data_IF_080306483831
#
_entry.id   IF_080306483831
#
_cell.length_a   1.000
_cell.length_b   1.000
_cell.length_c   1.000
_cell.angle_alpha   90.00
_cell.angle_beta   90.00
_cell.angle_gamma   90.00
#
_symmetry.space_group_name_H-M   'P 1'
#
loop_
_entity.id
_entity.type
_entity.pdbx_description
1 polymer ?
#
# COMPACT_ATOMS: atom_id res chain seq x y z
N UNK A 1 -8.17 1.80 8.24
CA UNK A 1 -6.37 1.38 7.89
C UNK A 1 -7.00 0.84 5.91
N UNK A 2 -5.86 2.58 5.80
CA UNK A 2 -5.77 2.34 4.16
C UNK A 2 -5.44 0.64 3.70
N UNK A 3 -6.98 0.14 2.34
CA UNK A 3 -5.89 -1.14 2.09
C UNK A 3 -6.27 -0.48 0.24
N UNK A 4 -5.79 -1.35 -0.36
CA UNK A 4 -6.06 -1.75 -2.01
C UNK A 4 -6.44 -0.36 -2.54
N UNK A 5 -7.98 -0.10 -2.63
CA UNK A 5 -8.57 0.74 -3.08
C UNK A 5 -8.18 2.34 -2.69
N UNK A 6 -8.06 2.47 -1.19
CA UNK A 6 -7.29 3.54 -0.79
C UNK A 6 -6.06 4.51 -1.14
N UNK A 7 -5.34 3.31 -0.52
CA UNK A 7 -3.71 3.46 -1.86
C UNK A 7 -3.93 3.68 -3.13
N UNK A 8 -4.43 3.16 -3.66
CA UNK A 8 -4.48 3.36 -5.32
C UNK A 8 -5.29 4.89 -5.44
N UNK A 9 -6.49 4.84 -4.90
CA UNK A 9 -6.79 6.47 -4.78
C UNK A 9 -5.84 7.60 -4.53
N UNK A 10 -5.45 6.98 -3.44
CA UNK A 10 -4.21 8.32 -2.57
C UNK A 10 -3.62 8.35 -3.79
N UNK A 11 -2.70 6.79 -4.74
CA UNK A 11 -1.71 7.33 -5.60
C UNK A 11 -1.89 7.66 -6.30
N UNK A 12 -3.08 7.68 -7.26
CA UNK A 12 -3.69 8.48 -8.43
C UNK A 12 -3.85 10.40 -8.16
N UNK A 13 -4.43 10.77 -6.42
CA UNK A 13 -4.02 11.49 -6.19
C UNK A 13 -2.59 12.84 -6.25
N UNK A 14 -1.93 11.47 -6.54
CA UNK A 14 -0.47 12.27 -6.18
C UNK A 14 0.05 12.51 -8.25
N UNK A 15 -0.75 12.25 -9.09
CA UNK A 15 -0.16 12.07 -10.93
C UNK A 15 0.04 13.72 -11.12
N UNK A 16 -0.55 15.15 -10.32
CA UNK A 16 0.27 16.30 -10.96
C UNK A 16 1.29 16.45 -9.78
N UNK A 17 1.94 15.69 -9.26
CA UNK A 17 3.02 15.76 -9.17
C UNK A 17 4.41 15.26 -10.68
N UNK A 18 3.30 14.50 -11.39
CA UNK A 18 4.62 13.95 -12.09
C UNK A 18 5.39 14.73 -12.97
N UNK A 19 6.45 14.53 -13.01
CA UNK A 19 7.03 14.97 -14.28
C UNK A 19 7.88 16.84 -13.28
N UNK A 20 7.16 17.02 -12.17
CA UNK A 20 7.71 18.01 -11.12
C UNK A 20 9.13 17.82 -10.80
N UNK A 21 9.83 18.82 -10.56
CA UNK A 21 10.99 18.81 -9.83
C UNK A 21 10.95 18.81 -8.38
N UNK A 22 11.78 18.34 -7.82
CA UNK A 22 12.05 18.72 -5.91
C UNK A 22 12.62 19.69 -6.01
N UNK A 23 12.39 20.52 -5.35
CA UNK A 23 12.77 21.70 -5.26
C UNK A 23 13.74 22.03 -3.06
N UNK A 24 12.75 21.33 -2.40
CA UNK A 24 13.25 21.11 -0.71
C UNK A 24 12.40 20.03 -0.20
N UNK A 25 13.37 19.08 0.53
CA UNK A 25 12.80 18.20 1.20
C UNK A 25 12.84 18.65 2.86
N UNK A 26 11.65 18.66 3.76
CA UNK A 26 11.82 19.23 4.91
C UNK A 26 11.26 17.64 5.77
N UNK A 27 12.00 17.31 6.90
CA UNK A 27 11.64 16.58 7.66
C UNK A 27 11.63 16.54 9.08
N UNK A 28 10.44 17.58 9.10
CA UNK A 28 9.75 17.88 10.71
C UNK A 28 9.90 16.55 12.14
N UNK A 29 9.72 15.43 11.69
CA UNK A 29 9.65 14.22 12.32
C UNK A 29 10.08 12.85 12.00
N UNK A 30 11.52 12.42 11.82
CA UNK A 30 11.86 11.15 11.27
C UNK A 30 11.29 9.94 11.93
N UNK A 31 10.43 10.03 13.03
CA UNK A 31 9.89 8.67 13.88
C UNK A 31 9.00 8.38 13.50
N UNK A 32 8.62 7.61 12.48
CA UNK A 32 7.74 7.04 12.20
C UNK A 32 8.23 4.95 12.77
N UNK A 33 7.26 4.54 11.68
CA UNK A 33 7.75 2.60 11.85
C UNK A 33 8.63 2.15 12.13
N UNK A 34 9.23 3.03 10.96
CA UNK A 34 10.94 2.80 10.77
C UNK A 34 11.60 4.17 10.20
N UNK A 35 12.35 5.04 10.68
CA UNK A 35 12.90 6.36 10.58
C UNK A 35 12.99 6.60 9.01
N UNK A 36 12.49 7.65 8.89
CA UNK A 36 12.92 8.35 7.81
C UNK A 36 14.39 8.36 7.36
N UNK A 37 14.63 8.04 6.15
CA UNK A 37 15.81 7.99 5.60
C UNK A 37 16.63 9.44 5.84
N UNK A 38 17.61 9.63 6.30
CA UNK A 38 18.52 10.82 6.42
C UNK A 38 18.99 11.01 4.81
N UNK A 39 18.90 10.31 4.03
CA UNK A 39 18.97 10.29 2.50
C UNK A 39 18.34 11.02 1.58
N UNK A 40 16.82 11.20 2.75
CA UNK A 40 15.35 11.45 1.53
C UNK A 40 16.19 12.92 1.36
N UNK A 41 16.98 13.81 1.49
CA UNK A 41 17.26 15.29 0.77
C UNK A 41 18.36 14.70 -0.58
N UNK A 42 18.74 13.44 -1.07
CA UNK A 42 19.23 13.28 -2.50
C UNK A 42 17.61 13.42 -2.90
N UNK A 43 16.62 13.74 -2.95
CA UNK A 43 15.32 13.74 -3.81
C UNK A 43 15.79 15.39 -4.46
N UNK A 44 16.31 16.09 -3.74
CA UNK A 44 16.37 17.88 -4.53
C UNK A 44 16.97 17.62 -5.53
N UNK A 45 16.28 18.43 -6.62
CA UNK A 45 16.95 18.74 -7.91
C UNK A 45 16.21 17.13 -9.16
N UNK A 46 15.67 16.15 -8.70
CA UNK A 46 15.31 15.31 -9.55
C UNK A 46 13.90 15.12 -9.55
N UNK A 47 13.75 14.91 -10.55
CA UNK A 47 11.80 14.59 -11.28
C UNK A 47 11.14 13.59 -10.40
N UNK A 48 10.26 13.35 -9.99
CA UNK A 48 9.28 12.48 -10.08
C UNK A 48 8.75 11.63 -11.06
N UNK A 49 8.99 10.76 -11.66
CA UNK A 49 8.94 10.57 -12.85
C UNK A 49 7.68 9.35 -13.28
N UNK A 50 7.72 8.51 -11.99
CA UNK A 50 6.82 7.59 -12.17
C UNK A 50 5.63 7.54 -10.80
N UNK A 51 4.56 6.72 -10.50
CA UNK A 51 4.12 6.64 -9.06
C UNK A 51 3.50 5.35 -9.58
N UNK A 52 3.70 4.05 -8.84
CA UNK A 52 3.32 2.66 -8.56
C UNK A 52 2.45 2.19 -7.83
N UNK A 53 1.86 1.25 -7.78
CA UNK A 53 1.57 0.59 -6.80
C UNK A 53 1.55 -0.83 -6.31
N UNK A 54 2.29 -1.31 -5.40
CA UNK A 54 2.45 -3.01 -5.31
C UNK A 54 1.91 -3.42 -3.71
N UNK A 55 0.36 -4.03 -3.95
CA UNK A 55 0.15 -3.94 -2.31
C UNK A 55 -0.81 -2.62 -1.97
N UNK A 56 -0.32 -2.57 -0.78
CA UNK A 56 -0.66 -1.21 -0.29
C UNK A 56 0.92 -0.40 -0.03
N UNK A 57 1.63 -0.71 -0.69
CA UNK A 57 2.32 0.37 -0.94
C UNK A 57 2.37 1.11 -2.23
N UNK A 58 2.54 2.79 -2.44
CA UNK A 58 2.78 3.39 -3.27
C UNK A 58 4.60 3.18 -3.45
N UNK A 59 4.93 3.21 -4.55
CA UNK A 59 6.19 3.14 -5.24
C UNK A 59 6.71 4.19 -6.35
N UNK A 60 7.43 5.21 -5.98
CA UNK A 60 7.51 6.74 -6.44
C UNK A 60 8.84 6.29 -6.73
N UNK A 61 8.63 6.44 -8.37
CA UNK A 61 10.13 6.42 -9.46
C UNK A 61 10.52 8.67 -9.28
N UNK A 62 11.99 8.72 -9.17
CA UNK A 62 12.43 9.49 -9.21
C UNK A 62 13.49 9.59 -10.34
N UNK A 63 14.50 10.51 -11.03
CA UNK A 63 15.19 9.86 -12.11
C UNK A 63 16.43 8.94 -11.94
N UNK A 64 16.70 9.00 -10.37
CA UNK A 64 18.17 8.67 -10.01
C UNK A 64 17.53 7.44 -8.84
N UNK A 65 16.42 7.67 -8.12
CA UNK A 65 16.24 6.71 -6.93
C UNK A 65 14.69 6.27 -6.73
N UNK A 66 14.42 5.41 -6.03
CA UNK A 66 12.81 5.08 -5.56
C UNK A 66 12.52 4.92 -4.55
N UNK A 67 11.31 5.26 -3.92
CA UNK A 67 11.09 5.00 -2.97
C UNK A 67 9.82 4.75 -2.89
N UNK A 68 9.61 3.64 -1.45
CA UNK A 68 8.43 3.09 -1.29
C UNK A 68 7.51 3.89 0.07
N UNK A 69 6.19 3.94 -0.08
CA UNK A 69 5.41 4.95 0.87
C UNK A 69 4.67 3.55 1.43
N UNK A 70 4.36 3.69 2.48
CA UNK A 70 2.82 3.00 3.27
C UNK A 70 2.50 3.63 3.84
N UNK A 71 1.13 3.56 4.13
CA UNK A 71 0.15 4.88 5.19
C UNK A 71 -0.12 4.09 6.14
N UNK A 72 0.56 3.01 6.74
CA UNK A 72 0.05 2.73 7.37
C UNK A 72 -1.25 2.15 8.44
N UNK A 73 -1.80 3.19 8.92
CA UNK A 73 -2.81 2.73 9.58
C UNK A 73 -4.03 4.08 9.84
N UNK A 74 -3.32 5.55 9.82
CA UNK A 74 -3.82 6.63 9.96
C UNK A 74 -3.17 7.75 8.84
N UNK A 75 -1.52 6.89 7.95
CA UNK A 75 -1.19 7.93 6.90
C UNK A 75 -1.76 8.48 5.71
N UNK A 76 -1.60 9.65 5.57
CA UNK A 76 -1.74 10.11 4.20
C UNK A 76 -1.35 11.68 3.27
N UNK A 77 -1.43 11.41 1.80
CA UNK A 77 -0.48 12.25 1.49
C UNK A 77 -1.19 13.30 1.25
N UNK A 78 -1.23 14.54 1.13
CA UNK A 78 -1.89 15.79 0.92
C UNK A 78 -1.29 16.48 -0.06
N UNK A 79 -1.56 17.00 -1.36
CA UNK A 79 -1.72 18.00 -2.07
C UNK A 79 -1.75 19.58 -1.55
N UNK A 80 -0.59 20.60 -1.10
CA UNK A 80 -0.74 21.81 -0.25
C UNK A 80 -0.08 22.88 -1.25
N UNK A 81 -1.01 24.18 -1.02
CA UNK A 81 -0.29 25.15 -1.52
C UNK A 81 0.74 25.52 -0.31
N UNK A 82 2.02 25.69 -0.78
CA UNK A 82 3.47 26.60 -0.03
C UNK A 82 3.07 26.74 1.64
N UNK A 83 1.87 27.87 1.19
CA UNK A 83 1.77 29.18 2.27
C UNK A 83 0.49 28.44 3.19
N UNK A 84 0.22 26.81 2.89
CA UNK A 84 -1.24 26.54 3.94
C UNK A 84 -0.27 26.17 5.13
N UNK A 85 -1.23 26.12 6.38
CA UNK A 85 -1.22 25.70 7.65
C UNK A 85 -0.65 24.22 7.74
N UNK A 86 0.36 24.56 8.68
CA UNK A 86 1.48 22.83 8.85
C UNK A 86 -0.12 22.42 9.99
N UNK A 87 0.34 21.41 10.06
CA UNK A 87 -0.91 20.39 10.92
C UNK A 87 0.73 19.64 11.68
N UNK A 88 -0.17 19.51 12.95
CA UNK A 88 0.97 18.84 14.04
C UNK A 88 1.71 17.51 13.61
N UNK A 89 1.18 16.37 12.92
CA UNK A 89 1.46 15.54 12.35
C UNK A 89 2.04 15.46 10.94
N UNK A 90 1.78 16.32 10.61
CA UNK A 90 2.91 16.26 8.86
C UNK A 90 4.61 16.74 9.09
N UNK A 91 4.96 15.18 9.01
CA UNK A 91 5.74 14.15 9.41
C UNK A 91 7.01 14.45 8.19
N UNK A 92 6.71 14.85 6.93
CA UNK A 92 7.47 14.93 5.70
C UNK A 92 6.69 15.81 4.97
N UNK A 93 7.43 16.54 4.37
CA UNK A 93 7.32 17.70 3.60
C UNK A 93 8.34 17.61 2.52
N UNK A 94 7.58 17.24 1.08
CA UNK A 94 8.25 17.87 -0.44
C UNK A 94 8.10 18.74 -1.30
N UNK A 95 8.46 19.78 -1.00
CA UNK A 95 8.65 21.02 -1.95
C UNK A 95 8.34 20.59 -3.50
N UNK A 96 7.73 20.73 -4.62
CA UNK A 96 7.35 20.63 -5.91
C UNK A 96 7.54 22.02 -6.76
N UNK A 97 7.96 22.02 -7.93
CA UNK A 97 7.83 23.08 -8.80
C UNK A 97 6.29 24.37 -8.13
N UNK A 98 5.30 23.11 -8.43
CA UNK A 98 4.07 24.07 -8.08
C UNK A 98 2.82 23.93 -6.88
N UNK A 99 3.54 22.84 -6.25
CA UNK A 99 3.18 22.20 -5.09
C UNK A 99 3.28 21.32 -3.91
N UNK A 100 3.36 21.46 -3.13
CA UNK A 100 3.91 20.54 -1.62
C UNK A 100 3.18 19.84 -1.67
N UNK A 101 4.30 18.25 -1.67
CA UNK A 101 3.67 17.15 -0.77
C UNK A 101 3.56 17.22 0.55
N UNK A 102 2.88 16.74 1.46
CA UNK A 102 3.06 16.36 2.84
C UNK A 102 2.61 15.18 3.45
N UNK A 103 3.11 14.63 4.14
CA UNK A 103 2.71 12.97 4.63
C UNK A 103 2.54 13.51 5.99
N UNK A 104 0.76 13.63 6.15
CA UNK A 104 0.39 13.49 7.68
C UNK A 104 0.11 11.95 7.62
N UNK A 105 0.67 11.60 9.50
CA UNK A 105 0.45 10.34 10.08
C UNK A 105 0.28 10.31 11.71
N UNK A 106 -1.12 10.94 12.44
CA UNK A 106 -0.94 10.64 13.91
C UNK A 106 -0.64 9.63 14.74
N UNK A 107 -0.47 8.34 13.99
CA UNK A 107 -0.24 6.74 14.52
C UNK A 107 1.97 6.76 14.40
N UNK A 108 1.89 6.99 13.50
CA UNK A 108 3.40 7.34 12.87
C UNK A 108 3.47 5.15 12.53
N UNK A 109 2.25 4.86 12.18
CA UNK A 109 2.54 3.53 11.44
C UNK A 109 2.99 3.33 10.28
N UNK A 110 2.59 4.39 9.43
CA UNK A 110 3.30 4.10 7.89
C UNK A 110 4.94 4.33 8.04
N UNK A 111 5.45 4.11 6.82
CA UNK A 111 7.01 4.19 6.66
C UNK A 111 6.89 5.11 5.10
N UNK A 112 7.90 6.10 4.81
CA UNK A 112 8.86 6.26 4.03
C UNK A 112 9.96 5.79 3.48
N UNK A 113 10.72 5.01 2.41
CA UNK A 113 11.65 4.30 2.68
C UNK A 113 12.04 4.00 1.29
N UNK A 114 13.23 4.33 1.53
CA UNK A 114 14.46 4.11 -0.19
C UNK A 114 14.14 2.63 -0.89
N UNK A 115 13.53 2.18 -1.80
CA UNK A 115 13.79 1.05 -2.81
C UNK A 115 15.11 0.49 -3.28
N UNK A 116 15.57 -0.33 -2.08
CA UNK A 116 16.86 -0.77 -2.82
C UNK A 116 16.64 -2.08 -2.32
N UNK A 117 17.78 -3.09 -2.86
CA UNK A 117 17.72 -4.25 -3.18
C UNK A 117 17.33 -4.91 -1.31
N UNK A 118 17.80 -4.48 -0.62
CA UNK A 118 17.58 -4.98 0.82
C UNK A 118 15.65 -4.90 1.38
N UNK A 119 15.48 -4.11 0.94
CA UNK A 119 13.95 -3.19 0.85
C UNK A 119 13.05 -3.58 -0.10
N UNK A 120 13.48 -4.20 -1.45
CA UNK A 120 12.98 -4.93 -2.27
C UNK A 120 12.73 -6.30 -1.89
N UNK A 121 14.03 -6.96 -1.58
CA UNK A 121 13.59 -8.41 -1.28
C UNK A 121 13.16 -8.96 0.04
N UNK A 122 12.86 -7.38 1.14
CA UNK A 122 12.07 -8.09 2.67
C UNK A 122 10.70 -7.55 2.40
N UNK A 123 9.97 -6.58 1.70
CA UNK A 123 9.10 -5.81 1.46
C UNK A 123 8.06 -6.35 0.48
N UNK A 124 8.95 -6.23 -0.75
CA UNK A 124 7.92 -6.55 -1.80
C UNK A 124 7.79 -8.17 -2.61
N UNK A 125 9.30 -9.11 -2.94
CA UNK A 125 9.59 -10.01 -3.27
C UNK A 125 8.87 -11.67 -2.51
N UNK A 126 8.20 -10.67 -1.43
CA UNK A 126 7.77 -12.12 -0.89
C UNK A 126 6.19 -11.83 -0.95
N UNK A 127 6.02 -10.77 -1.60
CA UNK A 127 4.41 -10.57 -1.74
C UNK A 127 3.45 -11.18 -2.86
N UNK A 128 2.59 -12.24 -2.09
CA UNK A 128 1.27 -13.04 -3.44
C UNK A 128 1.20 -11.99 -4.30
N UNK A 129 0.41 -12.51 -5.18
CA UNK A 129 -0.23 -11.76 -6.63
C UNK A 129 -1.21 -10.66 -5.88
N UNK A 130 -1.15 -9.75 -7.04
CA UNK A 130 -2.22 -8.89 -7.15
C UNK A 130 -3.92 -9.40 -7.56
N UNK A 131 -4.93 -8.66 -6.45
CA UNK A 131 -5.92 -9.55 -6.30
C UNK A 131 -7.04 -9.35 -7.58
N UNK A 132 -6.09 -7.72 -8.45
CA UNK A 132 -6.81 -8.02 -9.77
C UNK A 132 -6.54 -8.34 -11.30
N UNK A 133 -5.06 -9.10 -10.94
CA UNK A 133 -4.08 -10.06 -12.14
C UNK A 133 -5.15 -10.75 -12.41
N UNK A 134 -4.21 -11.51 -13.41
CA UNK A 134 -4.94 -12.88 -13.90
C UNK A 134 -3.91 -13.90 -13.15
N UNK A 135 -2.94 -13.76 -12.26
CA UNK A 135 -2.33 -14.36 -11.18
C UNK A 135 -3.42 -14.94 -10.44
N UNK A 136 -4.13 -14.16 -9.64
CA UNK A 136 -4.92 -14.29 -8.48
C UNK A 136 -6.14 -15.11 -9.39
N UNK A 137 -6.74 -16.56 -9.22
CA UNK A 137 -7.52 -16.66 -9.76
C UNK A 137 -7.87 -18.07 -8.30
N UNK A 138 -8.88 -18.99 -9.09
CA UNK A 138 -9.69 -19.75 -8.08
C UNK A 138 -8.64 -21.37 -7.71
N UNK A 139 -8.06 -21.56 -8.65
CA UNK A 139 -7.04 -23.08 -8.34
C UNK A 139 -5.43 -21.75 -7.93
N UNK A 140 -4.98 -21.04 -7.88
CA UNK A 140 -4.30 -20.79 -7.25
C UNK A 140 -4.47 -20.77 -6.20
N UNK A 141 -5.77 -19.83 -5.59
CA UNK A 141 -6.15 -19.70 -4.20
C UNK A 141 -6.44 -20.83 -3.21
N UNK A 142 -7.05 -22.05 -3.74
CA UNK A 142 -7.11 -22.84 -3.17
C UNK A 142 -5.88 -23.52 -2.98
N UNK A 143 -4.81 -23.63 -4.11
CA UNK A 143 -3.04 -24.18 -3.60
C UNK A 143 -2.59 -23.96 -2.54
N UNK A 144 -2.86 -22.49 -2.05
CA UNK A 144 -2.58 -21.66 -1.01
C UNK A 144 -3.64 -21.45 0.12
N UNK A 145 -4.51 -22.04 0.12
CA UNK A 145 -5.36 -22.18 1.48
C UNK A 145 -5.15 -24.15 2.05
N UNK A 146 -4.90 -24.78 0.89
CA UNK A 146 -5.04 -26.08 1.10
C UNK A 146 -4.32 -26.61 2.14
N UNK A 147 -4.45 -27.47 3.70
CA UNK A 147 -4.22 -27.37 4.78
C UNK A 147 -4.14 -26.48 5.84
N UNK A 148 -4.43 -25.54 5.17
CA UNK A 148 -4.74 -24.25 6.19
C UNK A 148 -6.04 -24.29 7.05
N UNK A 149 -5.57 -24.59 8.43
CA UNK A 149 -6.30 -24.71 9.98
C UNK A 149 -7.33 -23.14 10.11
N UNK A 150 -6.21 -22.09 9.89
CA UNK A 150 -6.77 -20.50 10.63
C UNK A 150 -8.03 -20.86 9.46
N UNK A 151 -8.90 -19.86 10.42
CA UNK A 151 -9.91 -18.96 9.40
C UNK A 151 -9.61 -18.60 8.18
N UNK A 152 -10.59 -18.62 7.48
CA UNK A 152 -10.24 -18.01 5.91
C UNK A 152 -9.97 -16.48 5.87
N UNK A 153 -10.49 -15.58 6.54
CA UNK A 153 -10.39 -14.09 6.82
C UNK A 153 -9.21 -14.10 7.09
N UNK A 154 -8.46 -14.06 8.09
CA UNK A 154 -6.82 -14.61 8.13
C UNK A 154 -6.06 -14.83 7.37
N UNK A 155 -5.96 -16.10 6.74
CA UNK A 155 -5.41 -16.74 5.64
C UNK A 155 -5.63 -15.33 4.39
N UNK A 156 -7.07 -14.47 3.76
CA UNK A 156 -7.04 -13.94 3.12
C UNK A 156 -6.32 -12.00 3.37
N UNK A 157 -5.79 -12.16 5.01
CA UNK A 157 -5.41 -11.83 5.30
C UNK A 157 -3.28 -11.00 5.27
N UNK A 158 -3.72 -12.81 4.85
CA UNK A 158 -1.55 -13.19 4.72
C UNK A 158 -1.60 -12.58 2.90
N UNK A 159 -0.86 -11.47 3.29
CA UNK A 159 -0.11 -11.23 1.84
C UNK A 159 0.88 -11.85 1.13
N UNK A 160 1.34 -12.76 1.43
CA UNK A 160 2.19 -14.10 0.77
C UNK A 160 0.95 -14.73 0.27
N UNK A 161 -0.87 -14.89 0.69
CA UNK A 161 -1.78 -15.61 -0.09
C UNK A 161 -2.36 -15.04 -1.08
N UNK A 162 -2.49 -13.44 -0.97
CA UNK A 162 -2.93 -12.39 -1.66
C UNK A 162 -2.72 -11.24 -1.10
N UNK A 163 -2.40 -10.18 -2.09
CA UNK A 163 -2.08 -8.56 -1.19
C UNK A 163 -3.26 -7.75 -1.44
N UNK A 164 -3.24 -6.49 -0.48
CA UNK A 164 -4.23 -5.41 -0.54
C UNK A 164 -5.24 -5.75 0.06
N UNK A 165 -5.46 -7.20 0.00
CA UNK A 165 -7.12 -7.06 1.12
C UNK A 165 -6.32 -7.13 2.25
N UNK A 166 -7.67 -6.65 3.13
CA UNK A 166 -7.06 -5.99 4.42
C UNK A 166 -8.40 -6.59 5.63
N UNK A 167 -8.90 -5.98 6.32
CA UNK A 167 -9.68 -6.50 7.57
C UNK A 167 -11.39 -5.84 6.56
N UNK A 168 -11.39 -5.04 6.00
CA UNK A 168 -12.51 -4.45 5.51
C UNK A 168 -12.90 -5.43 4.54
N UNK A 169 -11.70 -5.24 3.72
CA UNK A 169 -12.61 -6.11 2.34
C UNK A 169 -12.92 -7.43 2.34
N UNK A 170 -11.59 -8.49 3.25
CA UNK A 170 -11.82 -9.79 3.86
C UNK A 170 -13.26 -9.92 4.33
N UNK A 171 -13.75 -9.01 5.34
CA UNK A 171 -14.68 -9.44 6.00
C UNK A 171 -15.73 -9.02 4.87
N UNK A 172 -16.26 -8.35 3.97
CA UNK A 172 -17.58 -7.73 2.83
C UNK A 172 -17.23 -8.66 1.63
N UNK A 173 -15.89 -9.27 1.48
CA UNK A 173 -16.07 -10.34 0.57
C UNK A 173 -16.85 -11.31 1.12
N UNK A 174 -16.26 -11.78 2.14
CA UNK A 174 -16.79 -13.36 2.77
C UNK A 174 -18.60 -13.33 3.14
N UNK A 175 -18.88 -12.18 3.43
CA UNK A 175 -20.08 -11.96 4.01
C UNK A 175 -21.09 -11.93 2.83
N UNK A 176 -20.51 -11.30 1.48
CA UNK A 176 -21.33 -11.15 0.34
C UNK A 176 -21.66 -12.52 -0.48
N UNK A 177 -20.41 -13.86 -0.05
CA UNK A 177 -20.48 -15.54 -0.34
C UNK A 177 -20.99 -15.88 0.50
N UNK A 178 -21.47 -15.49 1.71
CA UNK A 178 -22.06 -16.13 2.96
C UNK A 178 -20.93 -17.06 3.60
N UNK A 179 -19.79 -17.11 3.75
CA UNK A 179 -18.66 -17.79 4.23
C UNK A 179 -18.21 -17.13 5.00
N UNK A 180 -18.43 -18.11 6.38
CA UNK A 180 -17.72 -17.48 7.83
C UNK A 180 -16.33 -17.63 7.96
N UNK A 181 -15.75 -16.33 8.60
CA UNK A 181 -14.68 -15.79 8.82
C UNK A 181 -13.84 -16.43 9.24
N UNK A 182 -14.53 -17.48 10.81
CA UNK A 182 -13.82 -18.31 10.95
C UNK A 182 -13.67 -19.55 10.33
N UNK A 183 -14.21 -19.92 9.29
CA UNK A 183 -14.26 -21.57 8.85
C UNK A 183 -13.04 -21.67 8.63
N UNK A 184 -12.41 -22.61 8.70
CA UNK A 184 -10.79 -23.12 8.36
C UNK A 184 -11.08 -22.87 6.80
N UNK A 185 -9.58 -22.22 6.78
CA UNK A 185 -9.85 -22.15 4.97
C UNK A 185 -9.16 -23.50 3.68
N UNK A 186 -8.55 -24.51 4.41
CA UNK A 186 -8.48 -25.23 3.84
C UNK A 186 -9.98 -26.34 3.62
N UNK A 187 -11.21 -26.24 4.29
CA UNK A 187 -12.13 -26.48 4.27
C UNK A 187 -13.48 -26.22 3.43
N UNK A 188 -12.98 -25.05 2.36
CA UNK A 188 -13.23 -24.29 1.28
C UNK A 188 -13.32 -25.32 0.57
N UNK A 189 -14.42 -25.19 -0.13
CA UNK A 189 -14.99 -26.20 -1.47
C UNK A 189 -14.42 -25.49 -2.56
N UNK A 190 -14.38 -26.29 -3.78
CA UNK A 190 -14.25 -25.82 -4.88
C UNK A 190 -14.87 -24.07 -5.33
N UNK A 191 -16.05 -24.67 -5.39
CA UNK A 191 -17.27 -23.43 -5.48
C UNK A 191 -16.99 -22.34 -4.60
N UNK A 192 -16.71 -22.68 -3.11
CA UNK A 192 -16.76 -21.51 -2.60
C UNK A 192 -15.68 -20.72 -2.50
N UNK A 193 -14.42 -20.89 -2.98
CA UNK A 193 -13.18 -20.43 -3.29
C UNK A 193 -13.21 -19.55 -4.66
N UNK A 194 -13.83 -20.68 -5.80
CA UNK A 194 -14.35 -19.73 -7.31
C UNK A 194 -15.15 -18.35 -7.06
N UNK A 195 -16.45 -18.71 -5.90
CA UNK A 195 -17.36 -16.92 -5.88
C UNK A 195 -16.52 -15.91 -5.09
N UNK A 196 -15.45 -16.55 -4.39
CA UNK A 196 -14.90 -15.50 -3.00
C UNK A 196 -13.91 -14.80 -3.97
N UNK A 197 -13.11 -15.27 -5.36
CA UNK A 197 -12.16 -14.48 -5.41
C UNK A 197 -12.81 -14.23 -6.84
N UNK A 198 -14.12 -14.35 -7.73
CA UNK A 198 -14.93 -12.97 -7.96
C UNK A 198 -15.09 -12.13 -7.10
N UNK A 199 -15.87 -12.17 -6.02
CA UNK A 199 -16.32 -11.31 -5.17
C UNK A 199 -15.22 -10.73 -4.75
N UNK A 200 -13.98 -11.03 -3.99
CA UNK A 200 -12.46 -9.97 -4.06
C UNK A 200 -12.36 -9.36 -4.71
N UNK A 201 -12.68 -9.68 -6.61
CA UNK A 201 -12.19 -8.89 -7.91
C UNK A 201 -13.05 -7.78 -7.88
N UNK A 202 -14.67 -8.30 -7.19
CA UNK A 202 -15.95 -7.49 -7.47
C UNK A 202 -15.50 -6.09 -6.60
N UNK A 203 -15.14 -6.31 -5.70
CA UNK A 203 -15.34 -4.78 -4.72
C UNK A 203 -14.03 -4.32 -4.22
N UNK A 204 -12.41 -4.74 -4.98
CA UNK A 204 -11.95 -4.02 -5.34
C UNK A 204 -11.27 -3.01 -6.48
#
# INVERSE_FOLDING_TARGET
MPELPEVETTKTSLFPLLNQKVLSVEVRNPSLRWPIPDDVQKLVGQRLIGLNRRSKYILAEFEQDQMLWHLGMSGSFRLTEPNDELRKHDHLIIQFEDQQLRYHDPRRFGCILWLNPETQGKLIDTLGPEPLSTDFHAEYLASKLKNKSVGIKIALMDNHVVVGVGNIYATESLFNVGIHPAQPAGDLSMQQIEKLVVEIKRIL
#
